data_IF_771402627573
#
_entry.id   IF_771402627573
#
_cell.length_a   1.000
_cell.length_b   1.000
_cell.length_c   1.000
_cell.angle_alpha   90.00
_cell.angle_beta   90.00
_cell.angle_gamma   90.00
#
_symmetry.space_group_name_H-M   'P 1'
#
loop_
_entity.id
_entity.type
_entity.pdbx_description
1 polymer ?
#
# COMPACT_ATOMS: atom_id res chain seq x y z
N UNK A 1 -18.99 42.20 -20.21
CA UNK A 1 -18.61 40.51 -20.01
C UNK A 1 -17.26 40.17 -19.27
N UNK A 2 -16.88 40.39 -18.03
CA UNK A 2 -15.44 39.75 -17.58
C UNK A 2 -15.92 39.71 -16.20
N UNK A 3 -16.67 38.96 -15.60
CA UNK A 3 -16.86 38.47 -13.96
C UNK A 3 -16.86 36.68 -13.37
N UNK A 4 -17.08 35.74 -14.44
CA UNK A 4 -17.27 34.22 -14.33
C UNK A 4 -15.46 34.24 -14.85
N UNK A 5 -14.91 34.64 -15.65
CA UNK A 5 -13.58 33.71 -15.43
C UNK A 5 -13.02 33.76 -14.48
N UNK A 6 -12.25 34.41 -13.31
CA UNK A 6 -11.81 35.09 -11.98
C UNK A 6 -12.19 33.63 -10.81
N UNK A 7 -13.60 32.89 -11.30
CA UNK A 7 -13.94 31.86 -10.38
C UNK A 7 -13.37 30.61 -10.95
N UNK A 8 -13.50 30.52 -12.02
CA UNK A 8 -12.60 29.26 -12.30
C UNK A 8 -11.16 28.72 -12.00
N UNK A 9 -10.54 30.25 -12.16
CA UNK A 9 -8.65 29.63 -12.14
C UNK A 9 -8.61 29.33 -10.46
N UNK A 10 -9.60 29.42 -9.16
CA UNK A 10 -9.67 29.43 -7.93
C UNK A 10 -9.38 27.79 -7.76
N UNK A 11 -10.76 26.78 -8.24
CA UNK A 11 -10.41 26.27 -8.19
C UNK A 11 -9.90 24.55 -8.31
N UNK A 12 -9.16 24.82 -9.61
CA UNK A 12 -8.22 24.26 -9.53
C UNK A 12 -6.93 24.21 -9.21
N UNK A 13 -6.52 25.26 -8.60
CA UNK A 13 -5.55 25.17 -7.30
C UNK A 13 -5.20 24.40 -6.44
N UNK A 14 -6.61 24.38 -5.99
CA UNK A 14 -6.76 22.94 -4.46
C UNK A 14 -7.06 21.61 -4.66
N UNK A 15 -6.77 21.10 -6.08
CA UNK A 15 -6.77 19.59 -6.85
C UNK A 15 -5.18 19.24 -6.81
N UNK A 16 -4.02 20.27 -6.47
CA UNK A 16 -2.61 20.02 -6.53
C UNK A 16 -2.10 19.48 -5.74
N UNK A 17 -2.57 20.02 -4.18
CA UNK A 17 -1.84 19.48 -3.14
C UNK A 17 -2.12 17.96 -2.04
N UNK A 18 -2.80 17.47 -3.34
CA UNK A 18 -3.09 15.70 -2.35
C UNK A 18 -1.49 15.04 -2.73
N UNK A 19 -0.55 16.02 -2.04
CA UNK A 19 0.91 15.53 -1.99
C UNK A 19 0.84 14.33 -0.96
N UNK A 20 0.27 12.85 -1.64
CA UNK A 20 0.50 11.83 -0.99
C UNK A 20 1.79 11.48 -1.22
N UNK A 21 2.33 11.74 0.10
CA UNK A 21 3.27 11.47 0.61
C UNK A 21 3.83 10.13 0.88
N UNK A 22 4.38 9.56 -0.10
CA UNK A 22 3.88 7.80 0.26
C UNK A 22 5.48 7.77 1.15
N UNK A 23 4.90 7.41 2.42
CA UNK A 23 5.96 7.01 3.56
C UNK A 23 6.41 5.89 2.44
N UNK A 24 8.19 6.11 2.30
CA UNK A 24 9.13 4.81 1.97
C UNK A 24 8.57 3.92 2.92
N UNK A 25 8.48 2.40 2.91
CA UNK A 25 8.62 1.47 3.96
C UNK A 25 9.77 1.01 3.91
N UNK A 26 10.61 1.10 5.21
CA UNK A 26 12.08 0.50 4.95
C UNK A 26 12.34 -1.33 4.38
N UNK A 27 12.65 -1.66 3.36
CA UNK A 27 12.80 -2.85 2.64
C UNK A 27 13.73 -3.46 3.00
N UNK A 28 14.32 -5.18 3.20
CA UNK A 28 13.01 -5.56 3.74
C UNK A 28 12.60 -5.63 4.38
N UNK A 29 11.08 -6.14 4.48
CA UNK A 29 10.15 -6.16 5.66
C UNK A 29 9.12 -7.34 5.57
N UNK A 30 9.30 -8.21 6.22
CA UNK A 30 8.85 -9.17 7.02
C UNK A 30 7.29 -9.14 7.64
N UNK A 31 6.25 -9.38 7.32
CA UNK A 31 4.94 -9.08 7.59
C UNK A 31 4.10 -10.77 7.31
N UNK A 32 2.83 -10.50 7.95
CA UNK A 32 1.91 -11.46 8.61
C UNK A 32 0.79 -11.19 8.47
N UNK A 33 0.00 -11.68 8.00
CA UNK A 33 -1.67 -11.29 7.09
C UNK A 33 -2.47 -12.46 8.32
N UNK A 34 -3.42 -12.18 9.08
CA UNK A 34 -3.77 -12.71 9.88
C UNK A 34 -3.43 -13.83 10.79
N UNK A 35 -3.34 -14.83 10.03
CA UNK A 35 -2.77 -16.37 10.55
C UNK A 35 -1.63 -17.24 8.98
N UNK A 36 -0.92 -17.81 9.60
CA UNK A 36 -0.03 -18.57 8.53
C UNK A 36 -0.56 -18.55 7.29
N UNK A 37 -0.95 -19.62 7.65
CA UNK A 37 -2.11 -20.22 6.04
C UNK A 37 -2.50 -19.00 4.90
N UNK A 38 -3.46 -17.40 5.59
CA UNK A 38 -3.47 -16.60 5.01
C UNK A 38 -2.25 -15.77 4.21
N UNK A 39 -1.15 -15.81 5.71
CA UNK A 39 -0.03 -15.36 4.94
C UNK A 39 0.91 -16.06 4.00
N UNK A 40 0.65 -17.03 3.62
CA UNK A 40 1.47 -18.04 3.01
C UNK A 40 0.70 -17.64 1.47
N UNK A 41 -0.64 -17.59 1.73
CA UNK A 41 -1.04 -17.48 0.25
C UNK A 41 -0.70 -16.39 -0.34
N UNK A 42 -1.12 -14.99 1.15
CA UNK A 42 -1.18 -13.66 -0.39
C UNK A 42 0.37 -13.70 -0.59
N UNK A 43 1.23 -13.89 0.43
CA UNK A 43 2.51 -14.19 -0.26
C UNK A 43 3.06 -14.65 -1.49
N UNK A 44 2.75 -16.28 -1.25
CA UNK A 44 2.78 -16.46 -2.64
C UNK A 44 2.36 -15.78 -4.16
N UNK A 45 0.94 -15.44 -4.19
CA UNK A 45 0.33 -14.88 -5.14
C UNK A 45 1.07 -13.04 -5.38
N UNK A 46 1.75 -12.20 -4.50
CA UNK A 46 2.29 -11.56 -4.80
C UNK A 46 4.01 -11.30 -4.99
N UNK A 47 4.71 -12.46 -5.30
CA UNK A 47 5.79 -12.95 -5.28
C UNK A 47 6.98 -12.19 -4.02
N UNK A 48 5.97 -12.46 -3.17
CA UNK A 48 7.09 -12.64 -1.59
C UNK A 48 7.62 -13.56 -1.68
N UNK A 49 8.78 -13.99 -0.40
CA UNK A 49 9.65 -14.85 -0.19
C UNK A 49 8.91 -15.44 1.40
N UNK A 50 7.95 -16.70 1.14
CA UNK A 50 7.83 -16.98 2.51
C UNK A 50 8.80 -18.13 2.90
N UNK A 51 9.26 -17.40 4.16
CA UNK A 51 10.24 -18.08 5.23
C UNK A 51 9.57 -19.09 6.12
N UNK A 52 8.31 -19.69 5.96
CA UNK A 52 7.69 -20.66 6.80
C UNK A 52 6.84 -20.18 7.61
N UNK A 53 7.10 -19.08 7.96
CA UNK A 53 6.36 -17.91 9.14
C UNK A 53 5.77 -17.03 8.80
N UNK A 54 6.67 -16.05 7.94
CA UNK A 54 6.29 -14.64 7.26
C UNK A 54 6.44 -14.18 6.37
N UNK A 55 6.24 -13.48 5.25
CA UNK A 55 6.40 -12.99 4.05
C UNK A 55 7.49 -12.10 3.68
N UNK A 56 8.67 -11.98 3.64
CA UNK A 56 9.36 -11.30 2.96
C UNK A 56 9.21 -10.26 2.03
N UNK A 57 8.78 -9.25 2.18
CA UNK A 57 8.58 -8.46 1.25
C UNK A 57 9.86 -7.45 0.86
N UNK A 58 10.27 -7.49 -0.34
CA UNK A 58 11.77 -7.22 -0.83
C UNK A 58 11.67 -5.68 -1.66
N UNK A 59 10.33 -5.40 -2.12
CA UNK A 59 9.85 -4.55 -3.33
C UNK A 59 8.61 -3.21 -2.26
N UNK A 60 8.60 -2.51 -2.63
CA UNK A 60 7.89 -1.23 -2.17
C UNK A 60 6.09 -1.50 -3.22
N UNK A 61 6.90 -2.06 -4.44
CA UNK A 61 5.35 -2.95 -5.44
C UNK A 61 4.67 -4.03 -4.64
N UNK A 62 5.91 -5.36 -4.46
CA UNK A 62 5.27 -6.27 -3.78
C UNK A 62 4.42 -5.72 -2.36
N UNK A 63 4.92 -4.84 -1.45
CA UNK A 63 4.63 -4.77 -0.20
C UNK A 63 2.86 -3.97 -0.69
N UNK A 64 3.07 -3.18 -0.99
CA UNK A 64 1.90 -2.41 -1.40
C UNK A 64 0.45 -3.46 -2.23
N UNK A 65 1.19 -4.17 -3.22
CA UNK A 65 0.15 -5.25 -3.22
C UNK A 65 -0.46 -6.15 -2.22
N UNK A 66 1.08 -6.56 -1.79
CA UNK A 66 0.83 -7.75 -0.37
C UNK A 66 -0.33 -7.26 0.39
N UNK A 67 -0.54 -5.87 0.69
CA UNK A 67 -1.02 -5.09 1.98
C UNK A 67 -2.58 -5.28 1.55
N UNK A 68 -2.60 -4.71 0.03
CA UNK A 68 -4.25 -4.39 -0.60
C UNK A 68 -4.83 -5.99 -0.66
N UNK A 69 -3.88 -7.12 -0.87
CA UNK A 69 -4.58 -8.44 -0.75
C UNK A 69 -4.67 -9.09 0.63
N UNK A 70 -3.85 -8.34 1.65
CA UNK A 70 -3.96 -8.94 2.72
C UNK A 70 -5.41 -8.67 3.47
N UNK A 71 -5.92 -7.19 3.18
CA UNK A 71 -7.14 -6.65 4.05
C UNK A 71 -8.52 -7.30 2.86
N UNK A 72 -8.13 -7.41 1.54
CA UNK A 72 -9.28 -8.61 0.72
C UNK A 72 -9.53 -9.84 1.74
N UNK A 73 -8.95 -9.98 2.21
CA UNK A 73 -8.86 -11.69 3.30
C UNK A 73 -9.34 -11.31 4.36
N UNK A 74 -9.88 -9.99 4.53
CA UNK A 74 -10.44 -9.41 6.00
C UNK A 74 -9.43 -9.17 7.16
N UNK A 75 -8.07 -9.61 6.71
CA UNK A 75 -7.39 -9.85 7.36
C UNK A 75 -6.47 -8.59 7.95
N UNK A 76 -5.99 -8.42 9.04
CA UNK A 76 -5.22 -7.39 9.00
C UNK A 76 -3.65 -7.54 8.87
N UNK A 77 -2.84 -6.37 8.57
CA UNK A 77 -1.39 -6.30 8.30
C UNK A 77 -0.51 -6.61 9.26
N UNK A 78 0.57 -7.18 9.88
CA UNK A 78 1.09 -6.87 11.09
C UNK A 78 2.69 -7.46 10.29
N UNK A 79 3.58 -6.42 10.64
CA UNK A 79 4.77 -5.79 9.69
C UNK A 79 5.94 -5.19 10.74
N UNK A 80 7.11 -6.06 10.51
CA UNK A 80 8.48 -5.41 11.09
C UNK A 80 9.47 -5.76 10.23
N UNK A 81 10.36 -4.53 10.83
CA UNK A 81 11.68 -4.87 10.05
C UNK A 81 12.99 -6.27 10.84
#
# INVERSE_FOLDING_TARGET
>A
MFKIASLVACAVAVLSLVNVTSARVPLPQWCLCGDNGKSRLVCEMNFGAWDGHTCRLDNQNVYNNWGVVCEGQQATPICWH
#
